data_IF_810996762215
#
_entry.id   IF_810996762215
#
_cell.length_a   1.000
_cell.length_b   1.000
_cell.length_c   1.000
_cell.angle_alpha   90.00
_cell.angle_beta   90.00
_cell.angle_gamma   90.00
#
_symmetry.space_group_name_H-M   'P 1'
#
loop_
_entity.id
_entity.type
_entity.pdbx_description
1 polymer ?
#
# COMPACT_ATOMS: atom_id res chain seq x y z
N UNK A 1 -32.42 -3.80 8.48
CA UNK A 1 -32.01 -2.82 8.94
C UNK A 1 -31.12 -1.69 7.81
N UNK A 2 -31.54 -0.69 8.05
CA UNK A 2 -30.13 0.39 6.73
C UNK A 2 -29.20 -0.31 6.77
N UNK A 3 -28.67 -0.82 5.44
CA UNK A 3 -27.01 -1.06 5.68
C UNK A 3 -26.33 0.10 5.96
N UNK A 4 -26.41 1.17 5.31
CA UNK A 4 -25.68 2.70 5.38
C UNK A 4 -25.05 2.88 7.09
N UNK A 5 -26.03 2.97 7.74
CA UNK A 5 -26.24 3.15 9.21
C UNK A 5 -25.22 2.23 9.75
N UNK A 6 -25.69 0.72 9.73
CA UNK A 6 -25.02 -0.47 9.70
C UNK A 6 -23.47 -0.41 9.73
N UNK A 7 -23.21 0.19 8.50
CA UNK A 7 -21.49 0.58 8.08
C UNK A 7 -21.02 1.63 9.06
N UNK A 8 -21.68 3.21 8.80
CA UNK A 8 -21.30 3.96 9.46
C UNK A 8 -21.14 3.87 11.21
N UNK A 9 -21.94 2.95 11.75
CA UNK A 9 -21.76 2.42 12.94
C UNK A 9 -20.82 1.89 13.54
N UNK A 10 -20.50 0.81 12.26
CA UNK A 10 -19.26 0.29 12.33
C UNK A 10 -17.80 0.75 12.00
N UNK A 11 -17.87 1.59 11.49
CA UNK A 11 -16.65 3.09 11.32
C UNK A 11 -16.35 3.62 12.30
N UNK A 12 -17.46 3.61 13.08
CA UNK A 12 -17.10 4.66 14.22
C UNK A 12 -16.72 3.27 15.56
N UNK A 13 -17.29 2.36 15.39
CA UNK A 13 -16.79 1.34 16.85
C UNK A 13 -15.18 0.99 16.26
N UNK A 14 -14.92 0.94 14.73
CA UNK A 14 -13.81 0.96 14.55
C UNK A 14 -12.92 2.13 14.96
N UNK A 15 -12.98 3.53 14.80
CA UNK A 15 -12.60 4.88 15.56
C UNK A 15 -12.12 4.69 16.68
N UNK A 16 -13.27 3.99 17.70
CA UNK A 16 -12.97 3.45 19.12
C UNK A 16 -12.10 2.53 19.39
N UNK A 17 -11.71 1.91 18.79
CA UNK A 17 -10.46 0.77 18.54
C UNK A 17 -11.69 -0.14 19.43
N UNK A 18 -13.07 -0.71 18.67
CA UNK A 18 -14.22 -1.60 19.37
C UNK A 18 -14.34 -2.53 18.10
N UNK A 19 -12.92 -3.20 17.91
CA UNK A 19 -12.65 -4.04 16.72
C UNK A 19 -14.08 -5.08 16.67
N UNK A 20 -14.55 -5.63 17.69
CA UNK A 20 -15.76 -6.62 17.69
C UNK A 20 -17.09 -6.20 17.06
N UNK A 21 -16.97 -5.38 18.18
CA UNK A 21 -18.47 -4.44 17.89
C UNK A 21 -18.52 -4.00 16.22
N UNK A 22 -17.26 -3.75 15.90
CA UNK A 22 -17.24 -3.60 13.99
C UNK A 22 -17.67 -4.37 13.05
N UNK A 23 -17.06 -5.46 13.54
CA UNK A 23 -17.31 -7.08 12.51
C UNK A 23 -18.56 -7.37 13.01
N UNK A 24 -19.51 -6.53 14.20
CA UNK A 24 -20.65 -7.37 13.71
C UNK A 24 -21.76 -6.69 13.18
N UNK A 25 -21.65 -5.16 13.30
CA UNK A 25 -22.34 -4.03 12.23
C UNK A 25 -21.78 -4.49 11.07
N UNK A 26 -20.83 -4.74 10.21
CA UNK A 26 -19.94 -5.13 9.30
C UNK A 26 -20.67 -6.87 8.73
N UNK A 27 -20.63 -7.47 9.24
CA UNK A 27 -21.00 -9.25 9.77
C UNK A 27 -22.98 -8.53 8.91
N UNK A 28 -23.68 -8.07 9.99
CA UNK A 28 -24.83 -8.10 9.76
C UNK A 28 -25.46 -6.91 8.80
N UNK A 29 -24.44 -6.34 7.82
CA UNK A 29 -24.67 -5.27 7.03
C UNK A 29 -24.23 -6.26 5.84
N UNK A 30 -23.78 -7.02 5.23
CA UNK A 30 -23.51 -7.84 4.44
C UNK A 30 -24.61 -9.19 4.45
N UNK A 31 -25.02 -9.11 5.59
CA UNK A 31 -25.75 -10.38 5.60
C UNK A 31 -27.55 -9.80 5.10
N UNK A 32 -27.32 -8.43 5.40
CA UNK A 32 -28.78 -7.71 4.83
C UNK A 32 -28.72 -7.61 2.85
N UNK A 33 -27.58 -7.16 2.70
CA UNK A 33 -27.06 -7.03 1.68
C UNK A 33 -25.98 -7.93 0.90
N UNK A 34 -25.78 -8.64 0.01
CA UNK A 34 -24.93 -9.68 0.12
C UNK A 34 -23.71 -8.73 -1.11
N UNK A 35 -24.50 -7.60 -1.97
CA UNK A 35 -23.92 -7.37 -2.80
C UNK A 35 -22.75 -5.64 -2.42
N UNK A 36 -22.82 -5.35 -1.20
CA UNK A 36 -22.68 -4.50 -0.61
C UNK A 36 -21.29 -4.54 -0.38
N UNK A 37 -20.45 -4.26 -1.21
CA UNK A 37 -18.74 -4.14 -1.61
C UNK A 37 -18.08 -3.36 -0.39
N UNK A 38 -18.62 -2.63 0.56
CA UNK A 38 -17.92 -1.34 1.36
C UNK A 38 -18.30 -2.76 3.09
N UNK A 39 -19.58 -3.46 3.15
CA UNK A 39 -19.70 -4.29 4.19
C UNK A 39 -18.49 -5.29 3.95
N UNK A 40 -18.08 -5.82 3.13
CA UNK A 40 -17.15 -6.98 2.70
C UNK A 40 -15.61 -6.23 3.04
N UNK A 41 -15.45 -4.89 2.65
CA UNK A 41 -14.18 -4.73 2.85
C UNK A 41 -14.03 -3.95 4.35
N UNK A 42 -14.40 -3.53 4.61
CA UNK A 42 -14.58 -2.94 6.06
C UNK A 42 -14.30 -4.21 6.75
N UNK A 43 -15.07 -5.45 6.79
CA UNK A 43 -14.92 -6.64 7.54
C UNK A 43 -13.58 -7.13 7.38
N UNK A 44 -13.19 -7.15 6.11
CA UNK A 44 -11.50 -7.54 5.83
C UNK A 44 -10.34 -6.69 6.72
N UNK A 45 -11.05 -5.63 6.04
CA UNK A 45 -9.86 -4.74 6.92
C UNK A 45 -9.59 -4.45 8.39
N UNK A 46 -11.38 -4.98 9.21
CA UNK A 46 -10.76 -4.94 10.47
C UNK A 46 -10.02 -6.39 11.28
N UNK A 47 -10.30 -7.34 10.46
CA UNK A 47 -9.88 -8.32 10.17
C UNK A 47 -7.83 -8.40 10.52
N UNK A 48 -7.66 -8.00 9.20
CA UNK A 48 -6.22 -7.45 9.45
C UNK A 48 -5.77 -6.63 10.14
N UNK A 49 -6.56 -5.57 10.76
CA UNK A 49 -6.09 -4.91 12.01
C UNK A 49 -5.86 -5.66 13.22
N UNK A 50 -6.60 -6.52 13.37
CA UNK A 50 -6.80 -7.63 14.43
C UNK A 50 -5.88 -8.43 14.17
N UNK A 51 -4.59 -8.56 13.53
CA UNK A 51 -3.36 -9.41 13.39
C UNK A 51 -3.53 -10.87 12.39
N UNK A 52 -5.18 -10.67 11.91
CA UNK A 52 -5.23 -11.75 10.91
C UNK A 52 -4.91 -11.15 9.71
N UNK A 53 -4.82 -10.89 8.81
CA UNK A 53 -4.19 -11.00 7.54
C UNK A 53 -4.78 -12.30 6.62
N UNK A 54 -4.73 -13.21 7.02
CA UNK A 54 -4.97 -14.40 5.97
C UNK A 54 -6.39 -15.02 6.01
N UNK A 55 -7.37 -14.62 7.21
CA UNK A 55 -8.44 -14.50 7.53
C UNK A 55 -9.19 -13.54 6.45
N UNK A 56 -8.77 -12.30 6.53
CA UNK A 56 -9.25 -10.94 5.64
C UNK A 56 -8.90 -11.17 4.17
N UNK A 57 -8.28 -11.89 3.72
CA UNK A 57 -7.98 -12.05 1.97
C UNK A 57 -9.53 -12.61 1.59
N UNK A 58 -10.36 -13.46 1.77
CA UNK A 58 -11.61 -14.03 1.24
C UNK A 58 -12.77 -12.97 0.92
N UNK A 59 -12.80 -12.27 2.44
CA UNK A 59 -13.68 -11.01 2.47
C UNK A 59 -12.96 -9.73 1.16
N UNK A 60 -11.38 -9.39 1.18
CA UNK A 60 -11.15 -8.51 0.82
C UNK A 60 -11.40 -9.00 -1.11
N UNK A 61 -11.17 -10.33 -1.32
CA UNK A 61 -11.41 -10.77 -2.36
C UNK A 61 -13.31 -10.99 -3.31
N UNK A 62 -13.72 -11.24 -2.10
CA UNK A 62 -15.23 -10.60 -2.38
C UNK A 62 -15.49 -9.47 -2.78
N UNK A 63 -15.42 -8.43 -1.87
CA UNK A 63 -15.17 -6.86 -2.17
C UNK A 63 -14.77 -6.73 -3.26
N UNK A 64 -13.82 -7.32 -3.76
CA UNK A 64 -13.48 -6.79 -5.36
C UNK A 64 -13.98 -7.43 -6.67
N UNK A 65 -14.35 -8.60 -5.78
CA UNK A 65 -15.55 -9.64 -7.12
C UNK A 65 -16.78 -8.71 -7.34
N UNK A 66 -17.39 -8.06 -6.59
CA UNK A 66 -18.47 -7.13 -6.53
C UNK A 66 -18.21 -6.02 -7.22
N UNK A 67 -16.98 -5.06 -6.86
CA UNK A 67 -16.59 -3.63 -7.44
C UNK A 67 -15.10 -3.88 -7.27
N UNK A 68 -14.91 -4.31 -8.86
CA UNK A 68 -13.72 -4.51 -9.59
C UNK A 68 -12.37 -3.30 -9.62
N UNK A 69 -13.19 -2.25 -9.28
CA UNK A 69 -12.36 -0.81 -9.45
C UNK A 69 -12.32 -0.71 -7.90
N UNK A 70 -12.73 -1.05 -7.06
CA UNK A 70 -12.85 -0.64 -5.62
C UNK A 70 -10.90 -0.58 -5.47
N UNK A 71 -10.67 0.79 -5.20
CA UNK A 71 -9.21 0.58 -5.15
C UNK A 71 -8.51 0.59 -3.77
N UNK A 72 -9.71 0.97 -2.34
CA UNK A 72 -9.55 0.33 -1.31
C UNK A 72 -9.23 -1.02 -0.93
N UNK A 73 -10.18 -2.07 -1.25
CA UNK A 73 -10.42 -2.97 -1.22
C UNK A 73 -8.98 -3.87 -2.13
N UNK A 74 -8.87 -3.38 -3.09
CA UNK A 74 -7.24 -3.43 -3.37
C UNK A 74 -6.30 -3.33 -2.70
N UNK A 75 -5.82 -2.31 -2.41
CA UNK A 75 -5.05 -1.53 -1.03
C UNK A 75 -4.91 -3.18 -0.03
N UNK A 76 -5.70 -3.34 0.39
CA UNK A 76 -6.29 -4.09 1.64
C UNK A 76 -5.34 -5.32 1.25
N UNK A 77 -6.43 -5.92 0.24
CA UNK A 77 -5.72 -6.97 -0.15
C UNK A 77 -4.18 -7.09 -0.41
N UNK A 78 -3.68 -6.04 -1.19
CA UNK A 78 -2.56 -6.27 -1.14
C UNK A 78 -1.45 -5.95 0.09
N UNK A 79 -1.76 -5.41 0.99
CA UNK A 79 -1.50 -5.26 2.74
C UNK A 79 -1.49 -6.40 3.39
N UNK A 80 -2.74 -7.11 2.85
CA UNK A 80 -2.52 -8.23 3.40
C UNK A 80 -2.13 -9.23 3.14
N UNK A 81 -1.92 -9.41 1.96
CA UNK A 81 -0.16 -10.27 1.44
C UNK A 81 0.92 -10.25 1.83
N UNK A 82 0.79 -8.92 1.88
CA UNK A 82 2.64 -8.29 2.21
C UNK A 82 2.90 -9.06 3.42
N UNK A 83 1.62 -8.68 4.53
CA UNK A 83 2.20 -8.82 5.88
C UNK A 83 2.32 -10.79 6.26
N UNK A 84 1.49 -11.28 5.45
CA UNK A 84 1.57 -12.82 5.02
C UNK A 84 2.80 -13.35 4.39
N UNK A 85 3.96 -12.12 3.74
CA UNK A 85 5.10 -12.33 3.19
C UNK A 85 4.93 -12.99 2.04
N UNK A 86 3.46 -12.70 1.66
CA UNK A 86 3.03 -13.06 -0.07
C UNK A 86 3.67 -12.06 -1.08
N UNK A 87 4.99 -11.78 -1.15
CA UNK A 87 5.42 -10.96 -1.89
C UNK A 87 4.79 -11.14 -3.41
N UNK A 88 4.80 -12.14 -4.29
CA UNK A 88 4.26 -12.38 -5.13
C UNK A 88 2.87 -11.79 -5.28
N UNK A 89 2.43 -11.86 -4.63
CA UNK A 89 0.77 -11.49 -4.91
C UNK A 89 0.33 -10.12 -4.49
N UNK A 90 1.65 -9.48 -3.01
CA UNK A 90 1.15 -8.66 -2.97
C UNK A 90 1.72 -7.00 -3.71
N UNK A 91 3.05 -7.12 -4.02
CA UNK A 91 3.56 -6.07 -4.38
C UNK A 91 2.71 -5.37 -5.86
N UNK A 92 2.59 -6.81 -6.59
CA UNK A 92 1.40 -6.40 -7.99
C UNK A 92 0.67 -5.61 -7.85
N UNK A 93 -0.09 -5.89 -6.59
CA UNK A 93 -1.44 -5.56 -6.09
C UNK A 93 -1.27 -3.75 -5.47
N UNK A 94 -0.23 -4.13 -4.98
CA UNK A 94 -0.34 -2.64 -3.97
C UNK A 94 0.80 -1.14 -5.11
N UNK A 95 0.71 -1.81 -6.03
CA UNK A 95 0.96 -0.62 -6.84
C UNK A 95 -0.76 0.15 -7.34
N UNK A 96 -1.83 -0.30 -6.49
CA UNK A 96 -2.84 0.65 -6.36
C UNK A 96 -2.87 1.51 -6.06
N UNK A 97 -1.95 1.50 -4.78
CA UNK A 97 -1.64 2.77 -4.37
C UNK A 97 -1.34 4.18 -4.84
N UNK A 98 -0.85 4.25 -6.24
CA UNK A 98 -0.87 5.43 -6.74
C UNK A 98 -2.20 6.20 -7.07
N UNK A 99 -3.23 5.51 -7.11
CA UNK A 99 -4.77 5.94 -6.71
C UNK A 99 -5.94 5.83 -5.40
N UNK A 100 -5.04 5.54 -4.79
CA UNK A 100 -5.43 5.24 -3.70
C UNK A 100 -5.66 6.46 -2.79
N UNK A 101 -6.46 7.26 -2.63
CA UNK A 101 -7.17 8.79 -2.36
C UNK A 101 -5.95 9.24 -1.25
N UNK A 102 -6.32 8.60 -0.34
CA UNK A 102 -4.67 9.02 1.03
C UNK A 102 -3.38 8.92 0.65
N UNK A 103 -2.98 8.68 -0.77
CA UNK A 103 -1.77 8.68 -0.67
C UNK A 103 -1.26 9.24 -2.26
N UNK A 104 -2.11 9.45 -2.89
CA UNK A 104 -2.56 9.75 -4.17
C UNK A 104 -1.80 11.39 -4.05
N UNK A 105 -2.05 12.20 -3.24
CA UNK A 105 -1.40 13.67 -2.91
C UNK A 105 -0.07 13.53 -2.21
N UNK A 106 0.65 12.05 -2.39
CA UNK A 106 1.94 12.25 -1.64
C UNK A 106 2.86 11.71 -2.55
N UNK A 107 2.15 11.00 -3.37
CA UNK A 107 3.14 10.18 -4.11
C UNK A 107 3.78 11.44 -5.54
N UNK A 108 5.08 11.16 -5.84
CA UNK A 108 5.72 11.91 -6.89
C UNK A 108 5.23 11.53 -7.87
N UNK A 109 5.33 12.95 -9.12
CA UNK A 109 4.23 13.33 -10.23
C UNK A 109 5.46 13.41 -11.08
N UNK A 110 6.10 12.18 -12.06
CA UNK A 110 6.91 12.53 -13.26
C UNK A 110 6.76 12.18 -14.37
N UNK A 111 7.12 13.10 -15.76
CA UNK A 111 6.94 12.73 -16.70
C UNK A 111 8.06 11.51 -17.09
N UNK A 112 8.39 11.27 -16.68
CA UNK A 112 9.59 10.14 -17.39
C UNK A 112 8.72 8.68 -16.71
N UNK A 113 9.01 7.77 -17.66
CA UNK A 113 8.23 6.68 -17.55
C UNK A 113 8.93 6.01 -16.55
N UNK A 114 7.84 5.13 -15.58
CA UNK A 114 8.69 4.37 -14.19
C UNK A 114 9.32 2.98 -14.80
N UNK A 115 10.18 2.44 -14.41
CA UNK A 115 11.09 1.53 -14.46
C UNK A 115 10.09 0.03 -13.84
N UNK A 116 9.78 -0.47 -14.40
CA UNK A 116 9.52 -2.19 -14.66
C UNK A 116 10.02 -3.57 -14.97
N UNK A 117 11.57 -2.96 -14.87
CA UNK A 117 12.39 -4.64 -14.81
C UNK A 117 13.58 -4.14 -15.89
N UNK A 118 13.22 -2.98 -16.74
CA UNK A 118 14.11 -3.12 -17.95
C UNK A 118 15.73 -2.75 -17.82
N UNK A 119 16.12 -2.95 -18.98
CA UNK A 119 17.92 -3.32 -18.69
C UNK A 119 18.07 -1.83 -18.87
N UNK A 120 19.25 -1.33 -17.06
CA UNK A 120 19.77 -0.39 -16.81
C UNK A 120 21.18 0.16 -17.12
N UNK A 121 21.55 -0.72 -17.88
CA UNK A 121 22.78 -0.43 -18.56
C UNK A 121 23.26 1.12 -18.79
N UNK A 122 24.25 1.80 -18.11
CA UNK A 122 24.13 3.22 -19.17
C UNK A 122 23.44 3.95 -18.93
N UNK A 123 22.17 3.50 -17.89
CA UNK A 123 21.00 4.51 -17.75
C UNK A 123 20.94 5.32 -16.38
N UNK A 124 19.97 6.05 -16.61
CA UNK A 124 20.23 7.13 -15.34
C UNK A 124 19.09 6.69 -14.78
N UNK A 125 18.69 6.36 -13.35
CA UNK A 125 17.21 5.96 -12.50
C UNK A 125 17.36 6.92 -11.72
N UNK A 126 15.69 7.74 -11.33
CA UNK A 126 15.39 8.36 -10.64
C UNK A 126 15.26 7.64 -9.35
N UNK A 127 15.54 7.57 -7.88
CA UNK A 127 14.67 6.70 -7.39
C UNK A 127 14.69 7.75 -5.98
N UNK A 128 13.02 7.97 -5.62
CA UNK A 128 12.32 8.56 -4.81
C UNK A 128 12.15 7.77 -3.45
N UNK A 129 11.74 8.74 -2.62
CA UNK A 129 11.69 8.01 -1.22
C UNK A 129 10.30 8.54 -1.15
N UNK A 130 9.26 7.89 -0.93
CA UNK A 130 7.97 7.86 -1.04
C UNK A 130 7.41 7.91 0.49
N UNK A 131 7.76 7.49 1.54
CA UNK A 131 7.46 7.58 3.19
C UNK A 131 8.54 7.75 4.01
N UNK A 132 8.23 7.36 5.30
CA UNK A 132 9.09 8.11 6.48
C UNK A 132 10.67 7.96 6.34
N UNK A 133 11.33 8.82 7.21
CA UNK A 133 12.70 7.99 7.25
C UNK A 133 12.98 6.79 7.44
N UNK A 134 12.63 6.09 8.11
CA UNK A 134 12.63 4.38 8.35
C UNK A 134 12.57 3.34 7.25
N UNK A 135 11.31 3.74 6.36
CA UNK A 135 11.64 3.11 5.29
C UNK A 135 12.18 3.28 4.25
N UNK A 136 13.39 4.87 4.20
CA UNK A 136 14.51 4.98 3.31
C UNK A 136 15.79 4.73 3.67
N UNK A 137 15.65 4.43 4.83
CA UNK A 137 16.91 4.48 5.27
C UNK A 137 16.88 2.63 5.57
N UNK A 138 16.21 1.86 5.35
CA UNK A 138 15.47 0.63 5.31
C UNK A 138 16.17 -0.13 3.15
N UNK A 139 15.23 0.52 2.83
CA UNK A 139 15.42 0.05 1.39
C UNK A 139 16.24 0.95 0.89
N UNK A 140 16.95 1.83 1.33
CA UNK A 140 18.04 2.41 0.31
C UNK A 140 19.39 1.40 0.24
N UNK A 141 19.73 0.02 0.54
CA UNK A 141 19.99 -0.89 0.53
C UNK A 141 20.37 -1.50 -0.72
N UNK A 142 18.32 -0.95 -1.32
CA UNK A 142 18.24 -1.82 -2.52
C UNK A 142 18.97 -0.96 -3.86
N UNK A 143 19.35 0.48 -3.58
CA UNK A 143 20.54 0.67 -4.44
C UNK A 143 21.49 0.26 -4.89
N UNK A 144 22.15 -0.86 -4.17
CA UNK A 144 23.46 -1.54 -4.86
C UNK A 144 23.13 -2.70 -5.90
N UNK A 145 21.65 -2.87 -6.36
CA UNK A 145 21.10 -3.72 -7.29
C UNK A 145 21.25 -3.49 -8.30
N UNK A 146 20.62 -1.89 -8.14
CA UNK A 146 20.16 -1.09 -9.63
C UNK A 146 21.60 -1.06 -10.12
N UNK A 147 23.13 0.05 -8.62
CA UNK A 147 23.94 0.07 -9.04
C UNK A 147 24.69 -1.20 -9.94
N UNK A 148 24.94 -2.09 -9.39
CA UNK A 148 25.44 -3.90 -10.24
C UNK A 148 24.47 -3.88 -11.55
N UNK A 149 23.39 -3.43 -11.78
CA UNK A 149 23.00 -3.61 -13.43
C UNK A 149 23.23 -2.56 -13.76
N UNK A 150 24.55 -1.32 -14.08
CA UNK A 150 24.54 -1.12 -14.41
C UNK A 150 23.97 0.48 -14.27
N UNK A 151 23.07 1.00 -13.29
CA UNK A 151 22.22 2.04 -13.39
C UNK A 151 23.25 3.16 -12.83
N UNK A 152 23.25 4.32 -13.16
CA UNK A 152 23.28 5.95 -12.72
C UNK A 152 22.40 6.31 -11.72
N UNK A 153 22.49 6.06 -10.46
CA UNK A 153 21.40 6.48 -9.44
C UNK A 153 21.64 7.62 -9.25
N UNK A 154 20.25 8.56 -9.31
CA UNK A 154 20.02 9.89 -8.61
C UNK A 154 19.52 9.51 -7.38
N UNK A 155 19.11 10.05 -6.03
CA UNK A 155 18.12 9.45 -5.00
C UNK A 155 17.37 11.13 -4.65
N UNK A 156 16.13 10.86 -4.68
CA UNK A 156 15.64 12.44 -4.29
C UNK A 156 14.72 11.42 -2.68
N UNK A 157 15.58 12.08 -1.64
CA UNK A 157 15.24 12.30 -0.08
C UNK A 157 14.70 13.21 0.54
N UNK A 158 14.09 12.99 1.40
CA UNK A 158 14.01 14.10 2.84
C UNK A 158 15.25 14.77 3.11
N UNK A 159 15.29 16.33 3.04
CA UNK A 159 16.68 16.78 3.40
C UNK A 159 17.33 16.23 4.78
N UNK A 160 16.58 15.88 5.51
CA UNK A 160 16.72 15.59 7.25
C UNK A 160 17.98 13.68 6.55
N UNK A 161 17.66 13.27 5.59
CA UNK A 161 18.39 12.00 4.96
C UNK A 161 19.56 12.60 3.87
N UNK A 162 20.12 13.45 3.47
CA UNK A 162 21.00 13.62 2.61
C UNK A 162 22.24 13.84 3.69
N UNK A 163 22.64 14.26 4.84
CA UNK A 163 23.99 14.08 5.46
C UNK A 163 24.37 12.56 5.56
N UNK A 164 23.40 11.28 5.55
CA UNK A 164 23.88 9.79 5.57
C UNK A 164 23.66 9.49 4.50
N UNK A 165 23.36 9.61 3.34
CA UNK A 165 23.17 8.93 1.87
C UNK A 165 24.29 9.64 0.95
N UNK A 166 24.31 10.85 1.74
CA UNK A 166 24.86 12.05 0.39
C UNK A 166 26.20 11.27 0.03
N UNK A 167 26.89 10.61 0.85
CA UNK A 167 28.72 10.00 0.65
C UNK A 167 28.41 8.86 0.20
N UNK A 168 27.65 8.49 -0.38
CA UNK A 168 27.59 7.02 -0.92
C UNK A 168 27.91 6.87 -2.28
N UNK A 169 29.10 5.99 -2.77
CA UNK A 169 30.10 6.43 -3.76
C UNK A 169 29.04 5.68 -4.96
N UNK A 170 27.69 5.13 -4.89
CA UNK A 170 26.99 4.49 -5.54
C UNK A 170 26.11 5.31 -6.43
N UNK A 171 25.61 6.82 -6.03
CA UNK A 171 24.64 7.56 -5.72
C UNK A 171 25.89 9.06 -6.14
N UNK A 172 25.32 9.17 -7.39
CA UNK A 172 25.47 10.33 -8.54
C UNK A 172 25.01 11.54 -7.99
N UNK A 173 23.68 11.78 -7.52
CA UNK A 173 23.20 13.00 -6.99
C UNK A 173 22.27 12.34 -5.64
N UNK A 174 22.32 13.64 -4.66
CA UNK A 174 21.17 13.34 -3.50
C UNK A 174 20.42 14.72 -4.02
N UNK A 175 19.52 14.55 -3.67
CA UNK A 175 18.85 16.39 -3.72
C UNK A 175 17.36 15.91 -2.73
N UNK A 176 17.02 16.67 -2.16
CA UNK A 176 15.29 17.06 -1.36
C UNK A 176 14.49 17.61 -2.30
#
# INVERSE_FOLDING_TARGET
>A
MDTQLLIAQGNEYRAQNQPTEALKCYAQAFVEDMDLAAAWNNYGNVMRECGQPARAVPFLQHAIALEPQNVTAHFNLAVSYLIQGNYAQGWPLYEVRWNYEHLAGQLPKHTQPRWTGQDLKDKTILVEGEQGHGDNIQFVRFLWNLHVAGAKIKLKVTDGLIPLLGNSPIIERVGG
#
